data_IF_905194160777
#
_entry.id   IF_905194160777
#
_cell.length_a   1.000
_cell.length_b   1.000
_cell.length_c   1.000
_cell.angle_alpha   90.00
_cell.angle_beta   90.00
_cell.angle_gamma   90.00
#
_symmetry.space_group_name_H-M   'P 1'
#
loop_
_entity.id
_entity.type
_entity.pdbx_description
1 polymer ?
#
# COMPACT_ATOMS: atom_id res chain seq x y z
N UNK A 1 -13.35 -55.00 -16.15
CA UNK A 1 -13.16 -53.45 -15.44
C UNK A 1 -12.53 -52.78 -16.20
N UNK A 2 -12.28 -51.88 -17.07
CA UNK A 2 -12.18 -50.75 -17.74
C UNK A 2 -12.06 -49.96 -16.53
N UNK A 3 -10.77 -49.30 -16.45
CA UNK A 3 -10.28 -48.46 -15.40
C UNK A 3 -10.69 -47.01 -16.25
N UNK A 4 -11.80 -46.33 -15.10
CA UNK A 4 -12.44 -44.90 -16.25
C UNK A 4 -11.26 -43.66 -15.41
N UNK A 5 -10.59 -43.95 -14.44
CA UNK A 5 -10.00 -42.91 -14.14
C UNK A 5 -8.66 -42.00 -14.84
N UNK A 6 -8.55 -42.66 -16.29
CA UNK A 6 -7.95 -41.43 -17.30
C UNK A 6 -8.04 -42.16 -18.65
N UNK A 7 -9.12 -41.06 -19.64
CA UNK A 7 -9.69 -41.35 -20.29
C UNK A 7 -8.61 -41.01 -21.38
N UNK A 8 -7.80 -40.64 -21.39
CA UNK A 8 -6.98 -39.53 -22.30
C UNK A 8 -5.70 -40.04 -22.32
N UNK A 9 -5.12 -41.08 -21.42
CA UNK A 9 -3.80 -41.38 -20.80
C UNK A 9 -3.13 -40.09 -20.75
N UNK A 10 -2.84 -39.23 -20.97
CA UNK A 10 -1.94 -37.98 -20.29
C UNK A 10 -1.25 -38.18 -19.23
N UNK A 11 -0.15 -38.19 -19.12
CA UNK A 11 0.84 -38.51 -17.73
C UNK A 11 0.86 -36.79 -17.80
N UNK A 12 1.50 -36.84 -16.10
CA UNK A 12 1.64 -35.32 -15.75
C UNK A 12 3.27 -35.08 -16.68
N UNK A 13 3.25 -33.87 -17.27
CA UNK A 13 4.21 -33.52 -18.05
C UNK A 13 5.15 -32.63 -17.12
N UNK A 14 6.82 -33.06 -16.60
CA UNK A 14 7.49 -32.36 -15.73
C UNK A 14 7.77 -31.16 -16.52
N UNK A 15 7.25 -30.27 -15.83
CA UNK A 15 7.78 -28.62 -16.41
C UNK A 15 8.60 -28.39 -15.58
N UNK A 16 9.83 -28.42 -16.80
CA UNK A 16 11.02 -28.13 -16.73
C UNK A 16 11.55 -26.94 -15.55
N UNK A 17 12.93 -26.76 -15.13
CA UNK A 17 12.85 -26.05 -13.38
C UNK A 17 12.66 -24.37 -13.70
N UNK A 18 12.10 -23.98 -12.92
CA UNK A 18 11.91 -22.71 -12.95
C UNK A 18 10.52 -22.22 -13.53
N UNK A 19 9.43 -22.31 -13.87
CA UNK A 19 8.56 -21.93 -13.97
C UNK A 19 7.96 -21.56 -12.83
N UNK A 20 8.24 -20.09 -12.22
CA UNK A 20 6.96 -19.58 -11.45
C UNK A 20 5.85 -19.81 -11.55
N UNK A 21 4.91 -20.60 -10.82
CA UNK A 21 3.48 -20.77 -11.17
C UNK A 21 3.06 -19.33 -10.23
N UNK A 22 2.23 -18.53 -11.11
CA UNK A 22 1.22 -17.59 -10.32
C UNK A 22 0.55 -17.62 -9.53
N UNK A 23 0.18 -17.75 -8.51
CA UNK A 23 -0.39 -17.78 -7.43
C UNK A 23 -1.79 -17.66 -8.10
N UNK A 24 -2.66 -18.81 -8.26
CA UNK A 24 -3.64 -18.64 -8.96
C UNK A 24 -4.86 -18.30 -7.87
N UNK A 25 -4.67 -18.10 -6.85
CA UNK A 25 -5.79 -17.41 -5.85
C UNK A 25 -5.57 -16.26 -5.18
N UNK A 26 -6.06 -15.15 -5.08
CA UNK A 26 -5.45 -13.65 -4.18
C UNK A 26 -5.17 -14.14 -2.57
N UNK A 27 -6.08 -15.22 -2.19
CA UNK A 27 -5.55 -15.82 -0.97
C UNK A 27 -3.90 -16.29 -0.86
N UNK A 28 -3.27 -16.77 -2.02
CA UNK A 28 -1.60 -17.63 -2.32
C UNK A 28 -0.98 -16.51 -2.03
N UNK A 29 -1.16 -15.22 -2.68
CA UNK A 29 -0.13 -13.99 -2.42
C UNK A 29 0.36 -13.90 -1.22
N UNK A 30 2.17 -13.90 -1.25
CA UNK A 30 3.22 -13.52 -0.48
C UNK A 30 2.53 -12.46 0.35
N UNK A 31 2.22 -12.29 1.74
CA UNK A 31 1.98 -11.47 2.57
C UNK A 31 2.96 -11.34 4.05
N UNK A 32 4.16 -10.10 4.02
CA UNK A 32 4.89 -10.48 5.11
C UNK A 32 5.62 -9.26 5.50
N UNK A 33 5.66 -8.60 6.72
CA UNK A 33 6.44 -7.76 7.00
C UNK A 33 8.28 -7.54 6.99
N UNK A 34 8.58 -8.97 6.38
CA UNK A 34 10.09 -9.54 6.02
C UNK A 34 10.51 -9.13 4.45
N UNK A 35 11.39 -8.20 4.08
CA UNK A 35 11.32 -8.01 2.89
C UNK A 35 12.25 -9.38 2.09
N UNK A 36 13.07 -10.34 3.04
CA UNK A 36 13.43 -11.25 2.30
C UNK A 36 12.47 -12.80 1.59
N UNK A 37 11.32 -12.28 2.30
CA UNK A 37 10.25 -13.40 1.88
C UNK A 37 9.26 -12.68 0.57
N UNK A 38 10.20 -11.71 0.14
CA UNK A 38 10.08 -11.50 -1.30
C UNK A 38 10.94 -11.37 -2.88
N UNK A 39 11.24 -12.35 -3.30
CA UNK A 39 12.00 -12.33 -4.66
C UNK A 39 12.51 -10.85 -5.15
N UNK A 40 13.73 -10.60 -5.12
CA UNK A 40 14.14 -9.12 -6.11
C UNK A 40 13.44 -9.39 -7.72
N UNK A 41 12.06 -8.39 -8.02
CA UNK A 41 11.73 -8.70 -9.49
C UNK A 41 12.38 -8.92 -10.65
N UNK A 42 12.73 -9.42 -11.57
CA UNK A 42 13.25 -8.96 -12.65
C UNK A 42 13.14 -9.20 -13.74
N UNK A 43 11.83 -8.51 -13.67
CA UNK A 43 10.55 -8.51 -14.91
C UNK A 43 10.02 -9.43 -15.25
N UNK A 44 9.93 -11.07 -15.05
CA UNK A 44 9.57 -12.01 -15.52
C UNK A 44 8.49 -12.71 -14.78
N UNK A 45 8.05 -12.14 -13.85
CA UNK A 45 7.13 -12.18 -12.83
C UNK A 45 5.71 -11.25 -13.51
N UNK A 46 5.15 -12.56 -13.53
CA UNK A 46 3.49 -11.46 -14.03
C UNK A 46 3.54 -10.14 -13.23
N UNK A 47 3.32 -10.16 -12.14
CA UNK A 47 3.06 -8.73 -11.45
C UNK A 47 3.83 -7.77 -11.91
N UNK A 48 4.84 -7.81 -12.85
CA UNK A 48 6.23 -7.39 -12.91
C UNK A 48 5.92 -7.19 -14.24
N UNK A 49 4.88 -7.87 -14.96
CA UNK A 49 4.99 -7.83 -16.89
C UNK A 49 4.59 -6.61 -17.57
N UNK A 50 4.63 -5.66 -17.05
CA UNK A 50 3.84 -4.19 -17.50
C UNK A 50 4.93 -3.04 -16.82
N UNK A 51 5.28 -3.08 -15.64
CA UNK A 51 6.46 -2.42 -15.63
C UNK A 51 7.91 -1.95 -15.23
N UNK A 52 8.29 -1.44 -15.94
CA UNK A 52 9.63 -1.28 -16.25
C UNK A 52 11.05 -1.35 -15.35
N UNK A 53 10.80 -2.84 -15.07
CA UNK A 53 11.51 -3.18 -13.81
C UNK A 53 13.28 -2.63 -13.69
N UNK A 54 14.14 -3.01 -15.12
CA UNK A 54 14.76 -2.37 -15.37
C UNK A 54 15.79 -0.62 -14.73
N UNK A 55 14.34 0.17 -14.96
CA UNK A 55 14.58 1.27 -14.48
C UNK A 55 14.13 1.43 -12.64
N UNK A 56 13.58 0.44 -11.91
CA UNK A 56 12.73 0.37 -10.42
C UNK A 56 14.20 -0.20 -10.18
N UNK A 57 15.26 -0.97 -10.47
CA UNK A 57 15.77 -1.64 -9.66
C UNK A 57 16.22 -1.31 -8.13
N UNK A 58 16.18 -0.24 -7.95
CA UNK A 58 16.85 0.67 -6.97
C UNK A 58 15.91 0.53 -5.84
N UNK A 59 14.52 0.33 -6.23
CA UNK A 59 13.36 0.77 -5.05
C UNK A 59 13.39 -0.91 -4.63
N UNK A 60 14.00 -2.26 -4.90
CA UNK A 60 14.17 -3.50 -4.20
C UNK A 60 15.00 -3.76 -3.25
N UNK A 61 16.06 -2.47 -3.23
CA UNK A 61 16.96 -2.89 -1.89
C UNK A 61 16.58 -2.45 -0.77
N UNK A 62 16.93 -3.37 0.45
CA UNK A 62 16.43 -3.35 1.37
C UNK A 62 17.50 -2.48 2.08
N UNK A 63 17.86 -1.66 1.74
CA UNK A 63 18.56 -0.27 2.39
C UNK A 63 17.26 0.77 2.97
N UNK A 64 18.47 1.43 4.01
CA UNK A 64 17.73 2.43 4.84
C UNK A 64 18.20 3.81 4.14
N UNK A 65 17.46 4.91 4.07
CA UNK A 65 17.75 6.47 3.83
C UNK A 65 17.10 6.90 4.75
N UNK A 66 18.09 8.40 5.18
CA UNK A 66 17.84 9.61 5.66
C UNK A 66 16.86 10.44 5.22
N UNK A 67 16.78 10.54 3.82
CA UNK A 67 16.20 11.37 3.03
C UNK A 67 14.66 10.88 3.31
N UNK A 68 13.65 12.23 3.21
CA UNK A 68 12.13 11.82 3.77
C UNK A 68 11.48 13.32 2.73
N UNK A 69 9.86 13.07 2.13
CA UNK A 69 9.80 13.83 2.25
C UNK A 69 9.41 15.19 2.64
N UNK A 70 8.97 16.52 2.72
CA UNK A 70 8.98 17.51 3.35
C UNK A 70 7.43 17.72 3.27
N UNK A 71 6.56 17.37 4.49
CA UNK A 71 5.33 17.22 5.35
C UNK A 71 4.77 18.14 5.67
N UNK A 72 3.69 18.97 5.14
CA UNK A 72 3.04 19.86 5.48
C UNK A 72 1.27 19.60 5.72
N UNK A 73 0.69 20.03 6.72
CA UNK A 73 -0.65 19.46 6.73
C UNK A 73 -1.47 20.65 7.22
N UNK A 74 -2.94 20.43 6.39
CA UNK A 74 -3.84 21.19 6.71
C UNK A 74 -5.04 20.46 7.57
N UNK A 75 -4.96 19.44 9.24
CA UNK A 75 -5.61 19.20 10.03
C UNK A 75 -7.29 19.53 10.59
N UNK A 76 -8.08 19.64 9.98
CA UNK A 76 -9.24 19.84 11.13
C UNK A 76 -9.22 19.72 12.68
N UNK A 77 -9.75 19.75 13.35
CA UNK A 77 -10.01 19.73 14.71
C UNK A 77 -10.65 18.00 14.96
N UNK A 78 -10.12 17.11 15.88
CA UNK A 78 -10.84 16.15 15.49
C UNK A 78 -9.40 15.05 15.22
N UNK A 79 -8.51 15.30 14.35
CA UNK A 79 -7.48 14.66 13.74
C UNK A 79 -6.37 14.67 14.42
N UNK A 80 -5.60 13.81 15.15
CA UNK A 80 -4.38 13.70 15.41
C UNK A 80 -3.20 13.41 14.73
N UNK A 81 -1.96 13.79 14.70
CA UNK A 81 -1.16 13.27 14.13
C UNK A 81 -0.12 12.74 15.29
N UNK A 82 1.01 11.88 15.07
CA UNK A 82 1.94 11.28 16.44
C UNK A 82 3.03 10.37 15.10
N UNK A 83 3.97 10.38 15.31
CA UNK A 83 5.21 9.22 14.85
C UNK A 83 5.35 8.04 16.11
N UNK A 84 5.17 6.78 14.94
CA UNK A 84 5.26 5.41 15.68
C UNK A 84 5.95 4.75 15.46
N UNK A 85 6.54 3.38 15.86
CA UNK A 85 7.39 2.46 15.44
C UNK A 85 6.20 1.68 14.72
N UNK A 86 7.14 0.34 13.51
CA UNK A 86 6.44 -0.68 12.76
C UNK A 86 5.98 -1.01 13.79
N UNK A 87 6.38 -1.49 14.83
CA UNK A 87 5.43 -2.34 16.27
C UNK A 87 4.05 -2.19 16.29
N UNK A 88 4.55 -0.71 17.11
CA UNK A 88 3.02 0.00 17.36
C UNK A 88 1.67 0.16 16.03
N UNK A 89 2.16 0.23 14.64
CA UNK A 89 1.99 -0.15 13.79
C UNK A 89 0.86 -0.68 13.49
N UNK A 90 1.79 -2.18 13.71
CA UNK A 90 1.24 -3.82 13.53
C UNK A 90 0.17 -3.86 14.91
N UNK A 91 0.29 -3.51 15.91
CA UNK A 91 -0.53 -3.26 16.88
C UNK A 91 -2.05 -2.90 16.75
N UNK A 92 -1.65 -1.27 15.33
CA UNK A 92 -3.20 -1.51 15.23
C UNK A 92 -3.74 -1.88 14.44
N UNK A 93 -3.79 -3.25 13.76
CA UNK A 93 -4.04 -4.39 12.79
C UNK A 93 -3.95 -3.62 11.69
N UNK A 94 -3.11 -3.14 10.95
CA UNK A 94 -2.11 -2.94 9.52
C UNK A 94 -2.12 -4.47 9.16
N UNK A 95 -2.08 -4.68 7.43
CA UNK A 95 -2.34 -5.57 7.00
C UNK A 95 -0.88 -5.72 6.39
N UNK A 96 -0.28 -6.49 6.39
CA UNK A 96 0.84 -7.44 6.10
C UNK A 96 0.80 -6.94 4.59
N UNK A 97 1.55 -6.15 4.00
CA UNK A 97 1.80 -5.75 2.63
C UNK A 97 2.26 -6.94 1.67
N UNK A 98 2.39 -6.95 0.52
CA UNK A 98 2.15 -7.83 -0.64
C UNK A 98 3.56 -7.59 -1.53
N UNK A 99 3.70 -6.55 -1.56
CA UNK A 99 4.86 -6.03 -2.83
C UNK A 99 5.93 -5.47 -1.99
N UNK A 100 7.26 -5.85 -2.30
CA UNK A 100 8.50 -6.19 -2.11
C UNK A 100 9.21 -4.45 -1.94
N UNK A 101 8.49 -3.24 -2.62
CA UNK A 101 9.07 -1.89 -2.19
C UNK A 101 8.27 -1.34 -1.37
N UNK A 102 6.70 -2.03 -0.94
CA UNK A 102 6.26 -1.43 0.24
C UNK A 102 6.73 -2.29 1.42
N UNK A 103 7.19 -3.88 1.75
CA UNK A 103 7.59 -4.34 2.62
C UNK A 103 9.28 -3.40 3.02
N UNK A 104 10.10 -3.02 1.98
CA UNK A 104 10.74 -2.33 2.38
C UNK A 104 10.80 -0.76 2.57
N UNK A 105 9.92 -0.36 1.95
CA UNK A 105 9.01 0.80 2.65
C UNK A 105 9.08 0.89 4.62
N UNK A 106 7.79 -0.46 4.50
CA UNK A 106 7.34 -0.02 5.98
C UNK A 106 8.50 -0.67 7.17
N UNK A 107 9.75 -1.02 6.59
CA UNK A 107 10.84 -1.30 7.35
C UNK A 107 11.84 -0.42 7.55
N UNK A 108 11.76 0.60 6.54
CA UNK A 108 13.32 1.17 6.12
C UNK A 108 12.65 2.87 5.83
N UNK A 109 11.04 3.16 6.04
CA UNK A 109 11.09 4.13 6.56
C UNK A 109 11.55 4.98 7.70
N UNK A 110 11.92 6.28 8.29
CA UNK A 110 12.60 6.35 8.99
C UNK A 110 11.65 6.49 10.71
N UNK A 111 10.40 6.74 10.23
CA UNK A 111 9.32 6.48 11.28
C UNK A 111 7.88 6.14 10.41
N UNK A 112 7.23 5.83 11.33
CA UNK A 112 5.37 5.58 10.65
C UNK A 112 4.95 7.05 11.11
N UNK A 113 4.19 7.37 10.43
CA UNK A 113 3.53 8.46 10.45
C UNK A 113 1.96 8.06 10.79
N UNK A 114 0.95 8.36 11.97
CA UNK A 114 -0.08 7.85 12.45
C UNK A 114 -0.83 8.99 12.62
N UNK A 115 -2.15 8.68 11.54
CA UNK A 115 -3.52 10.05 11.46
C UNK A 115 -4.45 9.42 12.27
N UNK A 116 -4.91 9.93 13.23
CA UNK A 116 -5.95 9.29 14.06
C UNK A 116 -7.26 10.57 14.05
N UNK A 117 -8.62 9.13 13.54
CA UNK A 117 -10.09 10.26 13.67
C UNK A 117 -10.55 9.53 15.11
N UNK A 118 -11.17 9.97 15.99
CA UNK A 118 -11.66 8.93 17.10
C UNK A 118 -13.12 8.63 17.04
N UNK A 119 -13.26 7.39 17.57
CA UNK A 119 -14.89 7.03 17.61
C UNK A 119 -15.80 8.02 17.25
N UNK A 120 -17.11 8.38 16.83
CA UNK A 120 -18.36 9.34 16.84
C UNK A 120 -17.64 10.57 16.58
N UNK A 121 -16.63 10.83 15.90
CA UNK A 121 -16.03 12.29 14.88
C UNK A 121 -16.52 11.87 13.77
N UNK A 122 -16.88 13.78 13.29
CA UNK A 122 -17.27 13.71 12.04
C UNK A 122 -16.65 15.16 11.93
N UNK A 123 -15.20 15.01 10.44
CA UNK A 123 -14.39 16.18 10.36
C UNK A 123 -15.29 17.15 9.80
N UNK A 124 -15.09 18.32 10.02
CA UNK A 124 -16.08 19.72 9.71
C UNK A 124 -15.33 19.80 7.95
N UNK A 125 -14.36 19.41 7.78
CA UNK A 125 -13.48 19.38 6.17
C UNK A 125 -12.29 18.42 6.27
N UNK A 126 -12.06 18.40 4.88
CA UNK A 126 -11.09 17.67 4.67
C UNK A 126 -9.91 17.52 5.22
N UNK A 127 -9.11 16.84 5.91
CA UNK A 127 -7.68 16.47 6.23
C UNK A 127 -6.53 16.38 4.83
N UNK A 128 -5.68 17.71 4.73
CA UNK A 128 -5.03 17.56 3.35
C UNK A 128 -3.29 17.48 3.85
N UNK A 129 -2.76 16.58 3.17
CA UNK A 129 -1.17 16.33 3.68
C UNK A 129 -0.65 16.49 2.31
N UNK A 130 0.47 17.77 2.52
CA UNK A 130 0.94 18.01 0.91
C UNK A 130 2.40 16.73 1.80
N UNK A 131 3.04 15.88 0.16
CA UNK A 131 3.86 15.10 0.82
C UNK A 131 5.28 15.38 -0.77
N UNK A 132 6.35 16.83 0.12
CA UNK A 132 6.54 17.38 -1.20
C UNK A 132 8.47 16.90 -1.28
N UNK A 133 8.34 16.12 -2.48
CA UNK A 133 9.68 15.79 -2.66
C UNK A 133 10.87 16.47 -3.09
N UNK A 134 12.36 16.14 -2.15
CA UNK A 134 13.23 17.10 -1.72
C UNK A 134 14.69 16.49 -2.64
N UNK A 135 14.30 16.17 -3.71
CA UNK A 135 15.30 15.50 -4.91
C UNK A 135 15.35 14.08 -5.03
N UNK A 136 15.96 13.87 -5.94
CA UNK A 136 16.09 12.13 -6.60
C UNK A 136 16.66 11.00 -5.63
N UNK A 137 16.72 11.10 -4.09
CA UNK A 137 17.19 10.17 -3.42
C UNK A 137 16.03 9.57 -2.82
N UNK A 138 16.56 8.08 -3.12
CA UNK A 138 15.59 6.87 -2.49
C UNK A 138 14.77 7.53 -1.17
N UNK A 139 13.39 7.57 -1.03
CA UNK A 139 12.83 7.87 0.10
C UNK A 139 11.63 6.82 0.59
N UNK A 140 11.38 6.49 1.56
CA UNK A 140 10.91 5.23 2.01
C UNK A 140 10.03 6.22 3.15
N UNK A 141 8.33 5.92 2.86
CA UNK A 141 7.43 6.41 3.66
C UNK A 141 6.65 5.25 4.16
N UNK A 142 6.14 5.33 5.48
CA UNK A 142 5.06 4.45 5.88
C UNK A 142 4.08 5.84 6.71
N UNK A 143 2.94 5.62 6.11
CA UNK A 143 1.71 6.08 6.82
C UNK A 143 0.50 5.22 6.98
N UNK A 144 0.06 5.40 8.48
CA UNK A 144 -1.09 4.76 8.98
C UNK A 144 -2.42 5.77 9.39
N UNK A 145 -3.54 5.71 8.46
CA UNK A 145 -4.68 6.31 9.08
C UNK A 145 -5.45 5.42 9.57
N UNK A 146 -5.83 5.47 10.77
CA UNK A 146 -6.90 4.85 11.81
C UNK A 146 -8.51 5.65 11.85
N UNK A 147 -9.60 5.37 11.50
CA UNK A 147 -10.87 5.59 11.55
C UNK A 147 -11.31 5.79 12.97
N UNK A 148 -11.99 5.70 13.97
CA UNK A 148 -12.92 5.34 14.33
C UNK A 148 -14.05 4.85 14.31
N UNK A 149 -15.01 4.04 15.05
CA UNK A 149 -16.17 3.55 15.02
C UNK A 149 -17.08 4.70 14.67
N UNK A 150 -17.78 4.72 13.88
CA UNK A 150 -19.09 5.10 13.45
C UNK A 150 -18.10 7.51 12.87
N UNK A 151 -17.11 7.24 12.81
CA UNK A 151 -16.70 8.62 12.36
C UNK A 151 -16.84 8.74 10.86
N UNK A 152 -16.55 9.39 10.53
CA UNK A 152 -16.27 10.35 9.22
C UNK A 152 -15.34 11.40 9.03
N UNK A 153 -14.63 10.43 7.79
CA UNK A 153 -13.90 11.87 7.50
C UNK A 153 -13.46 11.71 6.07
N UNK A 154 -12.43 13.21 5.72
CA UNK A 154 -11.98 12.63 4.23
C UNK A 154 -10.58 13.42 4.45
N UNK A 155 -9.51 11.90 4.02
CA UNK A 155 -8.31 12.36 4.12
C UNK A 155 -7.37 12.82 3.13
N UNK A 156 -7.00 13.46 2.62
CA UNK A 156 -6.63 13.66 0.95
C UNK A 156 -4.89 13.84 1.46
N UNK A 157 -4.02 13.55 0.56
CA UNK A 157 -2.08 13.15 0.67
C UNK A 157 -2.00 13.50 -1.25
N UNK A 158 -1.47 14.29 -1.07
CA UNK A 158 -0.75 15.42 -2.13
C UNK A 158 0.52 15.04 -2.08
N UNK A 159 0.91 14.40 -3.55
CA UNK A 159 2.50 13.97 -3.74
C UNK A 159 2.69 15.23 -4.69
N UNK A 160 4.27 15.79 -4.74
CA UNK A 160 4.69 17.14 -5.19
C UNK A 160 5.62 16.85 -5.50
N UNK A 161 6.21 17.58 -6.47
CA UNK A 161 7.43 17.89 -6.50
C UNK A 161 8.95 16.64 -7.23
N UNK A 162 9.78 17.16 -6.99
CA UNK A 162 10.79 15.27 -7.49
C UNK A 162 11.48 14.28 -6.13
N UNK A 163 10.85 12.96 -6.63
CA UNK A 163 11.19 12.25 -5.59
C UNK A 163 11.45 10.74 -6.50
N UNK A 164 11.96 10.32 -5.18
CA UNK A 164 12.25 8.57 -5.90
C UNK A 164 11.81 8.19 -4.41
N UNK A 165 10.28 8.00 -4.63
CA UNK A 165 9.56 7.45 -3.59
C UNK A 165 9.04 6.11 -3.37
N UNK A 166 8.74 5.04 -2.27
CA UNK A 166 8.00 4.07 -2.06
C UNK A 166 7.43 4.20 -0.60
N UNK A 167 6.28 3.83 -0.49
CA UNK A 167 5.36 3.56 0.45
C UNK A 167 4.62 2.70 0.77
N UNK A 168 4.71 2.54 1.97
CA UNK A 168 3.16 1.75 2.39
C UNK A 168 1.85 2.92 3.21
N UNK A 169 0.96 2.84 2.52
CA UNK A 169 -0.06 3.50 3.19
C UNK A 169 -1.49 1.91 3.65
N UNK A 170 -1.37 2.45 5.36
CA UNK A 170 -1.75 1.70 5.90
C UNK A 170 -3.56 2.06 6.57
N UNK A 171 -4.79 1.27 6.08
CA UNK A 171 -6.11 2.01 6.19
C UNK A 171 -6.66 1.61 7.61
N UNK A 172 -6.82 1.58 8.42
CA UNK A 172 -7.70 1.03 9.48
C UNK A 172 -9.22 1.61 9.78
N UNK A 173 -10.03 0.75 8.92
CA UNK A 173 -11.65 1.60 8.82
C UNK A 173 -12.13 0.92 9.82
N UNK A 174 -12.87 1.80 11.01
CA UNK A 174 -13.67 0.80 11.98
C UNK A 174 -15.07 1.18 11.55
N UNK A 175 -15.84 -0.06 13.05
CA UNK A 175 -17.21 -0.39 12.61
C UNK A 175 -18.47 1.17 12.06
N UNK A 176 -19.13 1.22 11.25
CA UNK A 176 -19.86 1.65 10.62
C UNK A 176 -19.33 3.26 10.81
N UNK A 177 -17.84 3.36 10.34
CA UNK A 177 -17.09 4.82 9.74
C UNK A 177 -17.54 5.18 8.12
N UNK A 178 -17.51 6.06 7.48
CA UNK A 178 -17.58 6.86 6.56
C UNK A 178 -16.34 7.50 5.95
N UNK A 179 -15.78 6.98 5.25
CA UNK A 179 -13.91 7.86 5.10
C UNK A 179 -14.17 7.37 3.14
N UNK A 180 -13.60 8.36 3.19
CA UNK A 180 -12.74 8.98 1.66
C UNK A 180 -11.75 9.33 1.88
N UNK A 181 -10.61 8.29 1.18
CA UNK A 181 -9.16 8.44 1.19
C UNK A 181 -8.83 8.75 -0.25
N UNK A 182 -8.01 9.98 -0.05
CA UNK A 182 -7.48 10.73 -1.99
C UNK A 182 -6.21 10.62 -1.65
N UNK A 183 -5.71 9.78 -2.76
CA UNK A 183 -3.94 9.65 -2.80
C UNK A 183 -3.80 10.37 -4.19
N UNK A 184 -3.12 11.74 -4.64
CA UNK A 184 -3.04 12.41 -5.40
C UNK A 184 -1.11 12.53 -5.58
N UNK A 185 -1.01 11.28 -6.95
CA UNK A 185 0.22 11.69 -7.64
C UNK A 185 0.23 13.20 -8.53
N UNK A 186 0.93 13.97 -8.12
CA UNK A 186 1.22 15.27 -8.82
C UNK A 186 2.54 15.64 -9.13
N UNK A 187 3.58 14.61 -9.36
CA UNK A 187 5.18 14.88 -9.55
C UNK A 187 5.65 15.33 -10.41
N UNK A 188 6.99 15.81 -10.17
CA UNK A 188 7.79 16.39 -11.55
C UNK A 188 7.88 15.38 -12.29
N UNK A 189 8.43 16.12 -13.84
CA UNK A 189 9.05 14.54 -14.25
C UNK A 189 10.36 14.33 -13.39
N UNK A 190 10.57 13.45 -13.86
CA UNK A 190 11.74 12.45 -13.74
C UNK A 190 11.13 11.86 -12.21
N UNK A 191 10.56 11.98 -11.46
CA UNK A 191 10.18 11.38 -10.05
C UNK A 191 9.22 10.12 -10.61
N UNK A 192 9.52 9.05 -9.18
CA UNK A 192 9.51 7.48 -9.08
C UNK A 192 8.44 7.70 -7.86
N UNK A 193 7.56 6.58 -8.74
CA UNK A 193 6.74 6.14 -6.98
C UNK A 193 6.36 4.62 -7.25
N UNK A 194 6.71 4.28 -6.06
CA UNK A 194 6.03 2.43 -5.84
C UNK A 194 5.26 2.55 -4.61
N UNK A 195 4.37 2.59 -4.32
CA UNK A 195 3.47 2.52 -3.40
C UNK A 195 2.50 1.09 -3.46
N UNK A 196 2.23 0.88 -2.41
CA UNK A 196 0.71 -0.32 -1.77
C UNK A 196 -0.13 0.36 -0.76
N UNK A 197 -1.03 0.44 -0.81
CA UNK A 197 -2.38 1.04 0.11
C UNK A 197 -2.96 -0.13 0.58
N UNK A 198 -3.29 -0.18 1.68
CA UNK A 198 -3.96 -1.80 2.24
C UNK A 198 -4.95 -1.14 3.34
N UNK A 199 -6.44 -1.09 3.24
CA UNK A 199 -7.12 -1.36 3.74
C UNK A 199 -7.88 -2.59 4.48
N UNK A 200 -8.12 -2.19 5.78
CA UNK A 200 -9.27 -3.30 6.33
C UNK A 200 -10.39 -2.37 6.78
N UNK A 201 -11.58 -2.95 6.13
CA UNK A 201 -12.69 -2.00 6.36
C UNK A 201 -13.99 -2.55 7.54
N UNK A 202 -14.00 -2.09 8.67
CA UNK A 202 -14.95 -2.40 9.70
C UNK A 202 -16.43 -2.96 8.82
N UNK A 203 -16.84 -3.52 9.82
CA UNK A 203 -18.59 -3.78 9.67
C UNK A 203 -19.42 -2.65 9.79
N UNK A 204 -20.18 -2.38 8.13
CA UNK A 204 -20.69 -1.78 8.14
C UNK A 204 -20.64 -0.26 7.72
N UNK A 205 -18.88 -0.68 7.67
CA UNK A 205 -18.66 0.53 7.00
C UNK A 205 -18.71 1.28 5.74
N UNK A 206 -18.28 2.16 5.36
CA UNK A 206 -18.17 2.89 3.98
C UNK A 206 -16.92 3.03 3.68
N UNK A 207 -15.67 2.64 2.70
CA UNK A 207 -14.52 3.35 2.33
C UNK A 207 -15.00 3.56 0.74
N UNK A 208 -14.22 4.82 0.74
CA UNK A 208 -14.04 5.08 -0.67
C UNK A 208 -12.30 5.90 -0.74
N UNK A 209 -11.71 5.11 -1.86
CA UNK A 209 -10.49 5.12 -1.82
C UNK A 209 -9.96 5.68 -3.61
N UNK A 210 -9.73 7.01 -3.48
CA UNK A 210 -9.76 7.62 -4.96
C UNK A 210 -8.00 7.64 -5.10
N UNK A 211 -7.80 7.25 -6.31
CA UNK A 211 -6.48 7.27 -6.97
C UNK A 211 -6.28 8.09 -7.86
N UNK A 212 -5.67 9.18 -7.90
CA UNK A 212 -5.28 10.25 -8.90
C UNK A 212 -4.01 10.68 -9.32
N UNK A 213 -3.06 10.25 -11.04
CA UNK A 213 -1.98 10.21 -11.08
C UNK A 213 -1.87 11.13 -12.38
N UNK A 214 -1.38 11.98 -12.04
CA UNK A 214 -1.09 12.70 -13.01
C UNK A 214 0.24 13.34 -13.15
N UNK A 215 1.31 13.16 -13.01
CA UNK A 215 3.15 13.13 -12.95
C UNK A 215 3.81 12.35 -12.61
N UNK A 216 4.87 12.66 -12.73
CA UNK A 216 5.88 11.86 -12.01
C UNK A 216 6.05 10.52 -13.72
N UNK A 217 7.25 10.37 -13.88
CA UNK A 217 8.12 9.18 -14.75
C UNK A 217 7.41 8.07 -14.69
N UNK A 218 7.22 7.46 -13.72
CA UNK A 218 7.17 5.93 -13.28
C UNK A 218 5.88 5.90 -12.30
N UNK A 219 4.86 5.55 -12.06
CA UNK A 219 3.84 5.55 -10.98
C UNK A 219 3.30 4.31 -10.97
N UNK A 220 3.46 3.16 -9.95
CA UNK A 220 2.86 2.28 -9.43
C UNK A 220 2.58 1.91 -8.22
N UNK A 221 1.60 1.78 -8.31
CA UNK A 221 0.49 1.95 -7.15
C UNK A 221 -0.26 0.13 -6.76
N UNK A 222 -0.37 0.14 -5.60
CA UNK A 222 -1.05 -1.32 -5.33
C UNK A 222 -2.47 -1.06 -4.88
N UNK A 223 -3.75 -1.67 -4.83
CA UNK A 223 -4.58 -1.38 -4.04
C UNK A 223 -5.13 -2.53 -3.09
N UNK A 224 -5.23 -2.85 -1.83
CA UNK A 224 -6.17 -3.82 -1.02
C UNK A 224 -6.81 -3.78 -0.43
N UNK A 225 -7.83 -4.69 -0.52
CA UNK A 225 -9.11 -4.13 0.77
C UNK A 225 -9.46 -5.50 1.52
N UNK A 226 -9.91 -5.45 2.56
CA UNK A 226 -9.93 -6.84 3.25
C UNK A 226 -10.78 -6.11 4.02
N UNK A 227 -12.09 -7.05 4.64
CA UNK A 227 -13.29 -6.50 5.20
C UNK A 227 -13.09 -7.89 6.05
N UNK A 228 -13.10 -7.16 7.80
CA UNK A 228 -13.29 -8.09 9.16
C UNK A 228 -14.42 -8.51 9.22
N UNK A 229 -15.31 -7.58 9.02
CA UNK A 229 -16.76 -7.96 9.03
C UNK A 229 -18.09 -7.79 7.93
N UNK A 230 -18.96 -8.49 8.26
CA UNK A 230 -20.14 -8.37 7.00
C UNK A 230 -20.47 -7.17 6.76
N UNK A 231 -21.08 -6.45 5.56
CA UNK A 231 -21.98 -5.28 5.73
C UNK A 231 -21.40 -4.09 5.28
N UNK A 232 -19.80 -3.84 5.73
CA UNK A 232 -19.14 -3.00 4.78
C UNK A 232 -18.59 -3.23 3.01
N UNK A 233 -18.35 -1.85 2.69
CA UNK A 233 -18.57 -1.43 1.34
C UNK A 233 -17.00 -0.93 0.93
N UNK A 234 -16.60 -1.26 -0.08
CA UNK A 234 -15.42 -0.35 -0.36
C UNK A 234 -15.11 -0.21 -2.13
N UNK A 235 -15.25 1.20 -2.63
CA UNK A 235 -14.79 1.28 -3.68
C UNK A 235 -14.01 2.54 -4.27
#
# INVERSE_FOLDING_TARGET
MTDTTNPLGVSEHSHGGDIHVPASKRDDRTRSFTPADFPVPNGREEEWRFSPVRKLSDFFADEATDARLRIDADLPAGLSVEEISLEAAQELGILEPEDRPSVVAANRAPVVTHYSVPADTELDRAAIIHADGQGDQMTHGHIVVSVGANAKATIVVEHEGLSRYSELVSLVVGDGADVTFVSLQLWDDGAQHMGQHDAIVGKDAKFKHIHVTLGGDIVRLNTNVRFSAPGGEAE
#
